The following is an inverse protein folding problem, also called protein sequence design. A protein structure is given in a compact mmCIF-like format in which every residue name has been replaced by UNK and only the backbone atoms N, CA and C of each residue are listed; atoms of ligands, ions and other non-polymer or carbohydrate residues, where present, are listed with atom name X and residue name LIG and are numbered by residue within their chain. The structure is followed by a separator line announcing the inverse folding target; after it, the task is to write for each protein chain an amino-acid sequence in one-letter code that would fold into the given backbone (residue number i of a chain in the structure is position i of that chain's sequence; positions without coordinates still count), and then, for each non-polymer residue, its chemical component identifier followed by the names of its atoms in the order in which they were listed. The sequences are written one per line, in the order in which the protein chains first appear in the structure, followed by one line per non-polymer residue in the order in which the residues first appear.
data_IF_482454180634
#
_entry.id   IF_482454180634
#
_cell.length_a   1.000
_cell.length_b   1.000
_cell.length_c   1.000
_cell.angle_alpha   90.00
_cell.angle_beta   90.00
_cell.angle_gamma   90.00
#
_symmetry.space_group_name_H-M   'P 1'
#
loop_
_entity.id
_entity.type
_entity.pdbx_description
1 polymer ?
#
# COMPACT_ATOMS: atom_id res chain seq x y z
N UNK A 1 3.33 -12.23 22.48
CA UNK A 1 3.36 -12.34 21.00
C UNK A 1 3.99 -13.65 20.56
N UNK A 2 5.22 -13.37 20.69
CA UNK A 2 6.20 -14.60 20.34
C UNK A 2 6.13 -15.88 20.17
N UNK A 3 5.73 -15.93 21.54
CA UNK A 3 5.59 -17.39 22.38
C UNK A 3 4.28 -17.87 21.92
N UNK A 4 3.24 -16.96 21.38
CA UNK A 4 1.97 -17.38 20.44
C UNK A 4 2.17 -17.94 19.36
N UNK A 5 3.69 -17.21 18.55
CA UNK A 5 3.82 -17.34 17.42
C UNK A 5 4.22 -18.81 17.15
N UNK A 6 5.24 -19.17 17.91
CA UNK A 6 5.61 -20.26 17.95
C UNK A 6 5.07 -21.51 17.90
N UNK A 7 4.03 -21.19 18.85
CA UNK A 7 3.13 -22.09 19.06
C UNK A 7 1.92 -22.34 18.28
N UNK A 8 1.66 -21.49 17.54
CA UNK A 8 0.43 -21.64 16.35
C UNK A 8 0.75 -22.55 15.22
N UNK A 9 -0.07 -23.26 15.07
CA UNK A 9 -0.02 -24.56 13.76
C UNK A 9 -0.50 -23.38 12.53
N UNK A 10 0.44 -24.27 11.33
CA UNK A 10 0.26 -23.26 9.92
C UNK A 10 -1.03 -22.69 9.61
N UNK A 11 -1.76 -23.56 9.71
CA UNK A 11 -3.05 -23.29 8.95
C UNK A 11 -3.74 -22.23 9.77
N UNK A 12 -3.42 -22.23 10.74
CA UNK A 12 -4.11 -21.22 11.59
C UNK A 12 -3.44 -19.45 11.73
N UNK A 13 -1.71 -19.68 11.31
CA UNK A 13 -1.03 -18.60 11.55
C UNK A 13 -1.99 -17.05 10.79
N UNK A 14 -2.32 -17.54 9.69
CA UNK A 14 -3.32 -16.11 8.98
C UNK A 14 -4.85 -15.66 9.84
N UNK A 15 -5.63 -16.68 10.32
CA UNK A 15 -6.59 -16.12 11.11
C UNK A 15 -5.99 -15.60 12.38
N UNK A 16 -4.95 -15.76 12.98
CA UNK A 16 -4.84 -15.46 14.53
C UNK A 16 -3.82 -13.78 14.35
N UNK A 17 -2.71 -14.41 13.58
CA UNK A 17 -1.65 -12.91 13.13
C UNK A 17 -1.82 -12.33 11.98
N UNK A 18 -2.75 -12.70 11.05
CA UNK A 18 -3.18 -11.48 9.66
C UNK A 18 -4.38 -10.90 9.94
N UNK A 19 -5.36 -11.62 9.95
CA UNK A 19 -6.51 -11.09 9.84
C UNK A 19 -7.22 -10.50 11.14
N UNK A 20 -6.92 -11.00 12.42
CA UNK A 20 -6.91 -10.84 14.12
C UNK A 20 -6.30 -9.01 14.15
N UNK A 21 -7.64 -7.86 14.48
CA UNK A 21 -7.04 -7.10 15.09
C UNK A 21 -6.36 -6.67 15.97
N UNK A 22 -6.75 -7.75 16.85
CA UNK A 22 -5.78 -7.37 18.31
C UNK A 22 -3.98 -7.78 18.23
N UNK A 23 -3.80 -8.73 17.40
CA UNK A 23 -2.51 -9.20 17.08
C UNK A 23 -1.98 -7.94 16.36
N UNK A 24 -2.81 -6.65 15.64
CA UNK A 24 -2.39 -6.23 14.72
C UNK A 24 -1.96 -4.49 14.90
N UNK A 25 -2.71 -4.47 16.61
CA UNK A 25 -2.58 -3.25 17.82
C UNK A 25 -0.38 -3.03 17.49
N UNK A 26 0.37 -3.66 17.89
CA UNK A 26 1.36 -3.09 17.87
C UNK A 26 1.84 -2.49 16.15
N UNK A 27 1.80 -3.32 14.89
CA UNK A 27 1.57 -2.44 14.05
C UNK A 27 1.30 -0.86 13.89
N UNK A 28 -0.03 -0.79 14.56
CA UNK A 28 -0.44 0.73 14.78
C UNK A 28 0.69 1.08 15.98
N UNK A 29 0.98 0.95 16.67
CA UNK A 29 1.85 1.86 17.61
C UNK A 29 3.35 2.19 16.97
N UNK A 30 3.71 1.03 15.99
CA UNK A 30 4.57 1.29 15.41
C UNK A 30 4.33 2.50 14.72
N UNK A 31 3.33 3.15 14.00
CA UNK A 31 3.28 3.88 13.39
C UNK A 31 2.77 5.04 13.95
N UNK A 32 2.33 5.03 15.30
CA UNK A 32 2.29 5.52 15.86
C UNK A 32 3.65 6.81 16.51
N UNK A 33 4.34 5.66 17.01
CA UNK A 33 5.86 6.29 17.64
C UNK A 33 6.93 6.76 16.17
N UNK A 34 6.70 6.15 14.89
CA UNK A 34 7.14 6.86 13.84
C UNK A 34 6.76 8.30 13.37
N UNK A 35 5.30 8.55 13.84
CA UNK A 35 5.25 9.95 13.22
C UNK A 35 5.91 10.82 14.56
N UNK A 36 5.74 10.41 16.14
CA UNK A 36 6.60 10.90 16.72
C UNK A 36 8.07 11.63 16.32
N UNK A 37 8.74 10.56 15.77
CA UNK A 37 10.17 10.21 15.03
C UNK A 37 10.37 11.13 14.29
N UNK A 38 9.27 10.80 13.23
CA UNK A 38 9.14 12.18 12.05
C UNK A 38 8.88 13.78 12.48
N UNK A 39 8.37 13.90 13.03
CA UNK A 39 8.47 15.27 14.39
C UNK A 39 9.64 15.73 14.34
N UNK A 40 10.54 15.16 15.22
CA UNK A 40 11.58 15.23 15.64
C UNK A 40 12.61 16.30 14.35
N UNK A 41 12.45 14.77 13.31
CA UNK A 41 13.63 14.97 12.31
C UNK A 41 13.10 16.00 11.17
N UNK A 42 11.83 16.10 10.68
CA UNK A 42 11.35 16.89 9.82
C UNK A 42 11.71 18.18 9.47
N UNK A 43 11.74 19.40 10.77
CA UNK A 43 12.86 20.51 10.84
C UNK A 43 14.31 20.45 10.43
N UNK A 44 14.99 19.40 10.54
CA UNK A 44 16.46 19.25 10.54
C UNK A 44 16.51 19.42 8.76
N UNK A 45 17.66 20.20 8.50
CA UNK A 45 18.03 20.56 7.46
C UNK A 45 18.94 19.23 6.46
N UNK A 46 18.14 18.68 6.15
CA UNK A 46 18.52 17.64 5.28
C UNK A 46 18.94 18.17 3.15
N UNK A 47 20.19 18.15 3.27
CA UNK A 47 20.37 18.10 2.02
C UNK A 47 20.06 17.69 1.21
N UNK A 48 19.52 17.31 -0.07
CA UNK A 48 19.04 17.02 -1.45
C UNK A 48 20.01 15.52 -2.08
N UNK A 49 21.56 15.63 -1.82
CA UNK A 49 21.89 14.37 -1.95
C UNK A 49 22.15 13.69 -1.24
N UNK A 50 21.88 13.66 0.28
CA UNK A 50 21.85 13.15 1.65
C UNK A 50 20.12 12.29 1.70
N UNK A 51 19.43 13.85 0.82
CA UNK A 51 17.87 12.44 1.23
C UNK A 51 18.10 11.36 -0.29
N UNK A 52 18.58 11.72 -1.36
CA UNK A 52 18.60 10.98 -2.02
C UNK A 52 19.36 9.71 -1.96
N UNK A 53 20.54 9.89 -1.42
CA UNK A 53 20.81 8.50 -0.29
C UNK A 53 20.48 7.62 0.49
N UNK A 54 19.78 8.38 0.99
CA UNK A 54 18.82 7.87 2.69
C UNK A 54 17.93 6.50 1.57
N UNK A 55 16.74 7.38 0.58
CA UNK A 55 15.91 7.08 -0.15
C UNK A 55 16.30 5.63 -0.76
N UNK A 56 17.74 5.85 -1.86
CA UNK A 56 18.00 4.52 -2.28
C UNK A 56 18.74 3.40 -1.47
N UNK A 57 19.10 4.04 -0.04
CA UNK A 57 19.85 2.91 1.39
C UNK A 57 18.22 2.01 1.46
N UNK A 58 17.27 2.59 1.97
CA UNK A 58 16.20 2.30 2.01
C UNK A 58 15.44 1.47 1.54
N UNK A 59 15.33 1.57 0.05
CA UNK A 59 14.65 1.14 -1.62
C UNK A 59 15.52 -0.72 -1.20
N UNK A 60 16.68 -0.12 -1.38
CA UNK A 60 18.09 -1.47 -1.10
C UNK A 60 17.71 -2.32 -0.18
N UNK A 61 17.47 -1.80 1.16
CA UNK A 61 17.18 -2.56 2.59
C UNK A 61 15.90 -3.07 2.64
N UNK A 62 14.69 -2.27 2.06
CA UNK A 62 13.29 -3.19 1.69
C UNK A 62 13.38 -4.35 0.50
N UNK A 63 14.34 -4.36 -0.57
CA UNK A 63 14.89 -5.24 -1.18
C UNK A 63 15.58 -6.68 -0.64
N UNK A 64 16.40 -5.93 0.10
CA UNK A 64 17.22 -7.43 0.62
C UNK A 64 16.18 -8.26 1.84
N UNK A 65 15.81 -7.39 2.71
CA UNK A 65 14.26 -8.14 3.36
C UNK A 65 13.48 -8.76 2.74
N UNK A 66 13.05 -8.40 1.58
CA UNK A 66 11.68 -9.05 0.71
C UNK A 66 12.87 -10.35 -0.27
N UNK A 67 13.71 -10.06 -0.52
CA UNK A 67 14.84 -11.90 -1.41
C UNK A 67 14.89 -12.31 -0.06
N UNK A 68 15.61 -11.99 0.89
CA UNK A 68 16.11 -12.79 2.00
C UNK A 68 14.97 -13.64 3.22
N UNK A 69 13.61 -13.31 2.17
CA UNK A 69 12.58 -14.30 3.02
C UNK A 69 12.41 -15.27 3.28
N UNK A 70 13.18 -16.36 1.86
CA UNK A 70 13.38 -17.24 2.42
C UNK A 70 13.43 -18.79 2.86
N UNK A 71 14.16 -18.28 3.97
CA UNK A 71 14.29 -19.03 5.15
C UNK A 71 13.59 -18.40 6.66
N UNK A 72 12.92 -17.57 6.33
CA UNK A 72 12.18 -16.84 7.57
C UNK A 72 10.67 -17.63 7.83
N UNK A 73 9.87 -18.02 8.74
CA UNK A 73 8.68 -18.59 9.24
C UNK A 73 7.61 -17.94 9.07
N UNK A 74 6.36 -18.17 8.02
CA UNK A 74 4.97 -17.44 7.94
C UNK A 74 4.92 -16.68 8.74
N UNK A 75 4.81 -16.87 10.11
CA UNK A 75 4.20 -16.24 11.59
C UNK A 75 4.80 -14.89 11.36
N UNK A 76 6.08 -14.76 11.28
CA UNK A 76 6.94 -13.76 11.46
C UNK A 76 6.73 -12.43 9.94
N UNK A 77 6.88 -13.02 8.78
CA UNK A 77 6.77 -12.83 7.53
C UNK A 77 5.17 -11.88 7.65
N UNK A 78 4.19 -12.08 8.22
CA UNK A 78 2.88 -11.93 8.33
C UNK A 78 2.65 -10.44 9.64
N UNK A 79 3.67 -10.93 10.29
CA UNK A 79 3.60 -9.76 11.36
C UNK A 79 5.11 -9.04 11.49
N UNK A 80 5.79 -9.32 12.38
CA UNK A 80 7.02 -8.43 12.35
C UNK A 80 7.94 -7.89 11.30
N UNK A 81 8.25 -9.11 10.25
CA UNK A 81 9.40 -9.07 10.00
C UNK A 81 9.49 -7.67 8.88
N UNK A 82 8.48 -7.06 8.76
CA UNK A 82 8.25 -6.27 7.66
C UNK A 82 8.33 -4.43 8.36
N UNK A 83 8.47 -4.95 9.83
CA UNK A 83 8.45 -3.33 10.53
C UNK A 83 9.41 -2.71 9.90
N UNK A 84 10.16 -2.88 9.87
CA UNK A 84 11.83 -2.34 10.07
C UNK A 84 11.97 -2.00 8.63
N UNK A 85 11.84 -2.72 7.82
CA UNK A 85 12.05 -1.80 6.11
C UNK A 85 10.92 -0.78 6.08
N UNK A 86 9.88 -1.20 6.19
CA UNK A 86 8.59 -0.57 5.51
C UNK A 86 8.59 0.65 6.29
N UNK A 87 8.76 0.52 7.59
CA UNK A 87 8.88 2.15 8.91
C UNK A 87 10.09 3.32 8.15
N UNK A 88 11.30 2.47 7.67
CA UNK A 88 11.68 3.22 7.09
C UNK A 88 11.88 3.93 6.15
N UNK A 89 11.31 2.88 5.18
CA UNK A 89 10.48 3.92 4.04
C UNK A 89 9.39 4.64 3.74
N UNK A 90 8.62 4.06 5.02
CA UNK A 90 7.60 5.36 5.05
C UNK A 90 8.10 6.52 5.39
N UNK A 91 9.20 6.35 6.40
CA UNK A 91 9.75 7.80 7.38
C UNK A 91 10.79 8.68 6.24
N UNK A 92 11.18 7.76 5.75
CA UNK A 92 12.49 8.80 4.26
C UNK A 92 11.84 9.19 3.63
N UNK A 93 10.61 8.59 2.98
CA UNK A 93 9.89 9.00 1.81
C UNK A 93 8.90 10.06 1.90
N UNK A 94 8.21 9.75 3.65
CA UNK A 94 7.42 11.34 4.23
C UNK A 94 8.37 12.64 4.53
N UNK A 95 9.48 12.59 4.07
CA UNK A 95 10.49 13.47 4.86
C UNK A 95 10.48 14.62 2.84
N UNK A 96 10.10 13.78 1.94
CA UNK A 96 10.17 14.35 0.54
C UNK A 96 11.47 15.44 0.15
N UNK A 97 12.91 15.08 0.93
CA UNK A 97 14.03 15.25 0.26
C UNK A 97 15.02 15.15 -0.54
N UNK A 98 14.42 13.96 -1.34
CA UNK A 98 15.50 13.20 -2.32
C UNK A 98 14.97 13.38 -3.83
N UNK A 99 15.39 12.95 -4.92
CA UNK A 99 15.26 12.86 -6.30
C UNK A 99 13.90 11.57 -6.21
N UNK A 100 13.87 10.43 -6.07
CA UNK A 100 12.96 9.36 -6.00
C UNK A 100 11.70 10.06 -5.37
N UNK A 101 11.07 10.39 -4.14
CA UNK A 101 10.56 11.50 -3.66
C UNK A 101 10.16 12.47 -4.70
N UNK A 102 10.68 12.92 -5.45
CA UNK A 102 10.37 14.26 -6.31
C UNK A 102 9.96 13.67 -7.73
N UNK A 103 10.38 12.44 -7.95
CA UNK A 103 9.70 11.58 -9.14
C UNK A 103 8.47 11.19 -9.05
N UNK A 104 8.21 10.34 -7.75
CA UNK A 104 7.20 10.13 -7.54
C UNK A 104 6.21 11.01 -7.06
N UNK A 105 6.04 11.94 -6.89
CA UNK A 105 5.03 13.62 -6.82
C UNK A 105 4.90 14.05 -7.85
N UNK A 106 5.41 12.90 -9.20
CA UNK A 106 4.84 13.30 -10.22
C UNK A 106 3.41 13.47 -10.59
N UNK A 107 2.55 14.23 -11.10
CA UNK A 107 1.02 14.90 -10.92
C UNK A 107 0.32 13.26 -11.56
N UNK A 108 0.71 12.40 -12.28
CA UNK A 108 0.17 11.62 -12.77
C UNK A 108 0.75 9.91 -11.99
N UNK A 109 1.23 10.13 -11.38
CA UNK A 109 1.64 9.46 -10.11
C UNK A 109 1.17 9.93 -8.92
N UNK A 110 0.82 10.73 -8.53
CA UNK A 110 -0.08 11.40 -7.62
C UNK A 110 -2.09 11.09 -7.58
N UNK A 111 -2.10 11.20 -8.94
CA UNK A 111 -3.47 10.74 -9.47
C UNK A 111 -3.48 9.42 -9.25
N UNK A 112 -2.58 8.42 -9.57
CA UNK A 112 -2.27 6.91 -9.80
C UNK A 112 -2.84 6.45 -8.19
N UNK A 113 -1.78 7.23 -7.61
CA UNK A 113 -2.51 6.83 -5.66
C UNK A 113 -3.41 6.88 -5.27
N UNK A 114 -4.49 8.22 -5.89
CA UNK A 114 -5.55 9.14 -5.23
C UNK A 114 -6.43 8.04 -5.79
N UNK A 115 -6.44 7.72 -7.00
CA UNK A 115 -8.01 6.58 -7.43
C UNK A 115 -7.46 5.03 -7.37
N UNK A 116 -6.17 4.70 -6.21
CA UNK A 116 -5.66 3.58 -6.35
C UNK A 116 -7.14 2.95 -5.45
N UNK A 117 -7.31 3.24 -4.57
CA UNK A 117 -8.73 2.47 -3.66
C UNK A 117 -10.15 2.13 -4.79
N UNK A 118 -10.08 3.43 -4.68
CA UNK A 118 -11.57 3.27 -6.52
C UNK A 118 -11.21 1.87 -7.09
N UNK A 119 -9.65 1.63 -7.86
CA UNK A 119 -9.43 0.64 -8.72
C UNK A 119 -9.62 -0.26 -8.29
N UNK A 120 -8.61 -0.32 -6.16
CA UNK A 120 -8.88 -2.11 -5.61
C UNK A 120 -10.45 -2.67 -5.58
N UNK A 121 -11.01 -1.60 -5.33
CA UNK A 121 -12.79 -2.32 -5.13
C UNK A 121 -13.07 -2.41 -6.46
N UNK A 122 -13.19 -1.68 -7.96
CA UNK A 122 -13.67 -2.08 -8.74
C UNK A 122 -12.86 -3.23 -9.68
N UNK A 123 -12.10 -3.75 -9.75
CA UNK A 123 -10.98 -4.21 -10.65
C UNK A 123 -11.58 -5.60 -10.61
N UNK A 124 -11.91 -5.97 -9.05
CA UNK A 124 -12.21 -7.43 -9.15
C UNK A 124 -13.45 -7.68 -9.61
N UNK A 125 -14.59 -6.43 -9.52
CA UNK A 125 -16.15 -7.02 -9.94
C UNK A 125 -15.60 -7.27 -11.70
N UNK A 126 -14.98 -6.10 -12.15
CA UNK A 126 -14.62 -6.26 -13.78
C UNK A 126 -14.19 -7.38 -14.54
N UNK A 127 -12.85 -7.67 -13.42
CA UNK A 127 -12.51 -8.96 -13.92
C UNK A 127 -13.94 -10.25 -14.18
N UNK A 128 -14.15 -10.67 -12.82
CA UNK A 128 -15.06 -11.12 -12.87
C UNK A 128 -16.34 -11.34 -13.87
N UNK A 129 -16.87 -10.50 -13.67
CA UNK A 129 -17.77 -10.02 -15.00
C UNK A 129 -17.36 -9.98 -16.65
N UNK A 130 -15.73 -10.30 -16.43
CA UNK A 130 -15.60 -10.51 -18.01
C UNK A 130 -15.53 -11.67 -18.05
N UNK A 131 -15.06 -12.50 -17.14
CA UNK A 131 -14.71 -13.75 -16.87
C UNK A 131 -16.11 -14.55 -17.23
N UNK A 132 -16.80 -14.17 -16.54
CA UNK A 132 -18.32 -15.16 -16.80
C UNK A 132 -19.00 -14.38 -18.35
N UNK A 133 -19.10 -13.12 -18.72
CA UNK A 133 -19.25 -12.97 -20.51
C UNK A 133 -18.75 -13.46 -21.15
N UNK A 134 -17.06 -14.25 -20.77
CA UNK A 134 -16.36 -14.48 -21.84
C UNK A 134 -16.76 -16.36 -22.09
N UNK A 135 -17.12 -16.43 -20.50
CA UNK A 135 -17.68 -18.25 -20.86
C UNK A 135 -19.20 -18.52 -21.41
N UNK A 136 -19.64 -17.18 -21.55
CA UNK A 136 -21.19 -17.33 -21.88
C UNK A 136 -21.08 -16.72 -22.82
N UNK A 137 -20.68 -16.64 -23.65
CA UNK A 137 -20.56 -16.17 -25.36
C UNK A 137 -19.48 -16.73 -26.07
N UNK A 138 -18.70 -17.91 -25.26
CA UNK A 138 -17.66 -18.11 -25.51
C UNK A 138 -16.69 -17.39 -26.53
N UNK A 139 -16.36 -16.22 -26.13
CA UNK A 139 -15.29 -15.52 -26.75
C UNK A 139 -14.50 -14.96 -25.63
N UNK A 140 -13.56 -15.89 -25.95
CA UNK A 140 -12.27 -16.10 -25.25
C UNK A 140 -11.10 -14.87 -26.16
N UNK A 141 -11.10 -13.78 -26.07
CA UNK A 141 -10.21 -13.18 -25.69
C UNK A 141 -8.39 -13.60 -25.47
N UNK A 142 -7.43 -12.94 -26.91
CA UNK A 142 -6.44 -13.49 -26.31
C UNK A 142 -5.44 -12.48 -25.17
N UNK A 143 -5.00 -13.09 -23.75
CA UNK A 143 -4.81 -12.53 -22.88
C UNK A 143 -3.87 -11.41 -23.53
N UNK A 144 -3.18 -11.19 -23.95
CA UNK A 144 -2.51 -10.07 -24.76
C UNK A 144 -3.19 -8.78 -24.68
N UNK A 145 -4.39 -8.97 -25.02
CA UNK A 145 -5.39 -8.02 -25.61
C UNK A 145 -6.01 -7.24 -24.38
N UNK A 146 -7.05 -8.55 -24.09
CA UNK A 146 -7.65 -8.70 -23.06
C UNK A 146 -7.43 -8.24 -21.65
N UNK A 147 -6.05 -8.61 -21.06
CA UNK A 147 -5.41 -7.84 -19.66
C UNK A 147 -5.70 -5.89 -20.14
N UNK A 148 -4.94 -5.42 -20.89
CA UNK A 148 -4.73 -4.11 -21.44
C UNK A 148 -6.05 -3.63 -21.14
N UNK A 149 -6.90 -4.06 -22.17
CA UNK A 149 -8.47 -3.49 -22.20
C UNK A 149 -8.81 -3.62 -20.84
N UNK A 150 -8.98 -4.59 -20.15
CA UNK A 150 -9.55 -4.39 -18.87
C UNK A 150 -8.82 -3.54 -17.87
N UNK A 151 -7.17 -3.68 -18.13
CA UNK A 151 -6.60 -2.40 -16.97
C UNK A 151 -7.42 -0.96 -17.21
N UNK A 152 -7.60 -0.58 -18.82
CA UNK A 152 -7.85 0.48 -19.38
C UNK A 152 -9.49 0.97 -18.65
N UNK A 153 -10.01 -0.36 -18.96
CA UNK A 153 -11.72 0.10 -18.35
C UNK A 153 -11.73 0.18 -16.90
N UNK A 154 -11.09 -0.32 -16.32
CA UNK A 154 -10.49 -0.62 -14.45
C UNK A 154 -10.22 0.89 -14.13
N UNK A 155 -9.07 1.54 -15.25
CA UNK A 155 -8.65 3.04 -14.91
C UNK A 155 -9.61 4.10 -14.68
N UNK A 156 -10.52 3.83 -16.14
CA UNK A 156 -11.54 4.67 -16.67
C UNK A 156 -12.50 4.67 -15.74
N UNK A 157 -13.34 3.74 -15.36
CA UNK A 157 -14.02 3.68 -14.14
C UNK A 157 -13.60 4.25 -12.93
N UNK A 158 -12.35 3.55 -12.23
CA UNK A 158 -11.98 4.40 -11.11
C UNK A 158 -11.64 5.83 -10.63
N UNK A 159 -11.24 6.30 -12.05
CA UNK A 159 -11.52 7.74 -12.36
C UNK A 159 -12.52 8.62 -11.91
N UNK A 160 -13.78 7.89 -13.14
CA UNK A 160 -15.10 8.53 -12.57
C UNK A 160 -15.35 7.77 -11.22
N UNK A 161 -15.35 7.07 -10.48
CA UNK A 161 -16.08 6.59 -9.38
C UNK A 161 -15.20 8.09 -8.21
N UNK A 162 -13.73 7.98 -8.57
CA UNK A 162 -12.82 9.12 -7.74
C UNK A 162 -13.58 10.31 -7.88
N UNK A 163 -13.72 10.73 -9.36
CA UNK A 163 -14.46 12.33 -9.28
C UNK A 163 -15.49 12.71 -8.71
N UNK A 164 -16.43 11.68 -9.43
CA UNK A 164 -18.12 11.96 -8.74
C UNK A 164 -18.35 11.03 -7.57
N UNK A 165 -17.89 10.36 -6.83
CA UNK A 165 -18.46 9.86 -5.38
C UNK A 165 -17.27 10.18 -4.77
N UNK A 166 -15.81 9.98 -4.78
CA UNK A 166 -14.87 9.63 -3.27
C UNK A 166 -14.88 11.55 -3.21
N UNK A 167 -14.54 12.16 -4.34
CA UNK A 167 -13.66 13.23 -3.52
C UNK A 167 -14.73 14.12 -3.23
N UNK A 168 -16.05 14.85 -4.06
CA UNK A 168 -17.85 14.84 -3.47
C UNK A 168 -17.95 14.37 -1.54
N UNK A 169 -18.10 13.17 -1.53
CA UNK A 169 -18.14 12.56 -0.67
C UNK A 169 -17.08 12.76 0.79
N UNK A 170 -15.98 12.96 0.44
CA UNK A 170 -14.75 13.26 1.20
C UNK A 170 -15.18 14.76 1.93
N UNK A 171 -15.15 15.67 0.65
CA UNK A 171 -15.16 17.23 0.89
C UNK A 171 -17.10 17.45 1.61
N UNK A 172 -17.84 16.62 1.69
CA UNK A 172 -19.14 16.62 2.29
C UNK A 172 -18.78 16.18 3.96
N UNK A 173 -18.32 15.01 4.20
CA UNK A 173 -17.54 14.60 5.01
C UNK A 173 -17.14 15.65 5.94
N UNK A 174 -16.06 16.47 5.67
CA UNK A 174 -15.10 17.41 5.98
C UNK A 174 -15.50 18.86 6.36
N UNK A 175 -16.73 19.18 5.44
CA UNK A 175 -17.53 19.69 5.88
C UNK A 175 -18.55 19.69 7.18
N UNK A 176 -18.67 18.68 7.77
CA UNK A 176 -19.75 18.20 8.84
C UNK A 176 -19.01 18.01 9.57
N UNK A 177 -17.92 17.40 9.56
CA UNK A 177 -16.72 16.81 10.97
C UNK A 177 -16.01 18.50 11.32
N UNK A 178 -15.44 19.28 10.45
CA UNK A 178 -14.65 20.22 10.34
C UNK A 178 -15.79 21.82 11.01
N UNK A 179 -16.98 21.83 10.87
CA UNK A 179 -17.94 22.90 11.19
C UNK A 179 -18.12 22.77 12.42
N UNK A 180 -16.56 23.51 12.99
CA UNK A 180 -16.21 24.07 14.47
C UNK A 180 -16.39 25.65 14.36
#
# INVERSE_FOLDING_TARGET
MLTGMHLTAEEQIKAYWYVNPITRLPDFFVGVLLYQFYRSIFNKKISYSTGTLLEIGVVILFFVFYFCTADIPKVYRYSCYYWLPVSLVILIFALQRGYISRLLSNRVLVIGGEISYSFYLIHLFIILTYTQMATLYQWHMHWMISVPVIFCITIALSLLSYYYFEKPANRWVKRILTKK
#
